data_IF_039441267853
#
_entry.id   IF_039441267853
#
_cell.length_a   1.000
_cell.length_b   1.000
_cell.length_c   1.000
_cell.angle_alpha   90.00
_cell.angle_beta   90.00
_cell.angle_gamma   90.00
#
_symmetry.space_group_name_H-M   'P 1'
#
loop_
_entity.id
_entity.type
_entity.pdbx_description
1 polymer ?
#
# COMPACT_ATOMS: atom_id res chain seq x y z
N UNK A 1 34.57 23.96 52.56
CA UNK A 1 33.16 23.31 52.70
C UNK A 1 32.70 22.76 51.68
N UNK A 2 33.44 21.46 50.92
CA UNK A 2 33.04 21.81 49.57
C UNK A 2 32.03 21.34 48.93
N UNK A 3 30.90 21.90 48.13
CA UNK A 3 29.29 21.54 47.55
C UNK A 3 29.71 21.22 46.36
N UNK A 4 30.11 20.07 45.97
CA UNK A 4 30.40 19.46 44.57
C UNK A 4 28.32 19.76 43.48
N UNK A 5 28.65 20.71 42.78
CA UNK A 5 27.36 20.53 42.30
C UNK A 5 27.26 19.92 40.61
N UNK A 6 26.76 18.60 40.51
CA UNK A 6 26.64 17.63 39.60
C UNK A 6 25.99 18.32 38.55
N UNK A 7 26.05 18.82 37.77
CA UNK A 7 25.16 19.25 36.84
C UNK A 7 25.13 17.81 35.49
N UNK A 8 24.19 17.09 36.02
CA UNK A 8 24.12 16.11 35.35
C UNK A 8 23.18 16.22 33.87
N UNK A 9 23.84 17.16 32.96
CA UNK A 9 22.93 17.45 31.15
C UNK A 9 22.80 16.13 30.62
N UNK A 10 21.10 15.90 30.94
CA UNK A 10 21.11 14.63 30.30
C UNK A 10 20.59 15.20 29.00
N UNK A 11 21.72 15.03 27.81
CA UNK A 11 21.41 15.26 26.77
C UNK A 11 19.73 14.17 26.35
N UNK A 12 19.33 14.56 25.77
CA UNK A 12 18.18 13.69 25.20
C UNK A 12 18.91 13.76 23.78
N UNK A 13 19.21 11.93 23.19
CA UNK A 13 19.41 11.90 21.84
C UNK A 13 18.23 11.12 21.49
N UNK A 14 17.98 12.27 20.39
CA UNK A 14 16.73 12.09 19.26
C UNK A 14 17.42 10.85 18.49
N UNK A 15 17.16 9.56 18.41
CA UNK A 15 17.16 8.51 18.15
C UNK A 15 16.53 8.77 16.96
N UNK A 16 16.43 9.42 15.58
CA UNK A 16 15.47 8.91 14.59
C UNK A 16 15.80 7.59 14.17
N UNK A 17 14.75 6.60 14.73
CA UNK A 17 14.83 5.12 13.87
C UNK A 17 14.30 5.36 12.23
N UNK A 18 14.90 5.40 11.49
CA UNK A 18 14.78 5.07 10.60
C UNK A 18 14.66 3.74 10.49
N UNK A 19 13.06 3.46 10.21
CA UNK A 19 12.62 1.52 9.70
C UNK A 19 13.12 1.88 8.41
N UNK A 20 14.24 1.32 8.07
CA UNK A 20 14.31 0.56 6.82
C UNK A 20 14.02 -1.17 7.28
N UNK A 21 12.42 -1.47 6.47
CA UNK A 21 12.14 -2.15 6.75
C UNK A 21 13.09 -3.15 5.20
N UNK A 22 14.15 -3.73 5.27
CA UNK A 22 14.31 -4.69 4.64
C UNK A 22 14.07 -5.78 5.29
N UNK A 23 13.23 -6.06 4.60
CA UNK A 23 12.41 -7.79 4.40
C UNK A 23 13.36 -9.02 3.76
N UNK A 24 14.41 -9.28 4.29
CA UNK A 24 14.93 -10.44 3.81
C UNK A 24 14.36 -11.40 4.65
N UNK A 25 13.43 -11.58 3.53
CA UNK A 25 12.45 -13.49 3.49
C UNK A 25 13.39 -14.41 3.70
N UNK A 26 14.46 -14.72 3.68
CA UNK A 26 15.46 -15.80 3.51
C UNK A 26 14.18 -17.00 4.00
N UNK A 27 13.77 -17.71 2.85
CA UNK A 27 13.10 -19.07 2.45
C UNK A 27 14.48 -19.74 3.01
N UNK A 28 13.78 -20.55 3.95
CA UNK A 28 14.41 -21.97 3.92
C UNK A 28 13.74 -22.84 3.43
N UNK A 29 14.06 -23.34 2.73
CA UNK A 29 13.44 -24.50 1.38
C UNK A 29 14.21 -25.93 2.73
N UNK A 30 12.93 -26.43 2.97
CA UNK A 30 13.30 -28.26 3.22
C UNK A 30 11.88 -28.71 3.67
N UNK A 31 10.53 -28.67 2.96
CA UNK A 31 10.25 -29.80 2.72
C UNK A 31 9.31 -30.03 1.30
N UNK A 32 9.57 -31.48 0.71
CA UNK A 32 8.80 -31.79 -0.73
C UNK A 32 7.51 -31.77 -1.25
N UNK A 33 6.97 -30.87 -0.58
CA UNK A 33 5.70 -30.58 -0.84
C UNK A 33 5.43 -29.23 -1.52
N UNK A 34 5.56 -29.65 -2.82
CA UNK A 34 5.09 -29.13 -3.77
C UNK A 34 4.05 -27.84 -3.48
N UNK A 35 3.92 -27.21 -2.24
CA UNK A 35 2.15 -26.13 -2.05
C UNK A 35 2.89 -25.43 -2.99
N UNK A 36 1.55 -25.16 -3.87
CA UNK A 36 1.39 -24.30 -5.17
C UNK A 36 1.33 -22.96 -4.56
N UNK A 37 2.17 -22.05 -4.77
CA UNK A 37 2.11 -21.16 -3.96
C UNK A 37 1.39 -20.24 -4.72
N UNK A 38 1.10 -19.14 -4.24
CA UNK A 38 0.24 -18.39 -4.68
C UNK A 38 1.27 -17.17 -4.98
N UNK A 39 1.10 -16.42 -6.28
CA UNK A 39 1.95 -15.42 -6.96
C UNK A 39 1.12 -14.40 -7.00
N UNK A 40 1.63 -13.22 -6.58
CA UNK A 40 0.82 -12.00 -7.14
C UNK A 40 1.56 -10.49 -6.88
N UNK A 41 1.24 -9.43 -7.97
CA UNK A 41 1.68 -8.43 -8.26
C UNK A 41 1.06 -7.29 -8.09
N UNK A 42 1.10 -6.18 -7.62
CA UNK A 42 0.34 -4.65 -7.37
C UNK A 42 1.24 -4.36 -7.57
N UNK A 43 0.90 -3.37 -9.45
CA UNK A 43 1.89 -2.18 -9.57
C UNK A 43 0.64 -1.10 -9.86
N UNK A 44 1.13 0.17 -9.71
CA UNK A 44 0.55 1.54 -10.00
C UNK A 44 0.87 1.63 -11.90
N UNK A 45 -0.53 2.34 -12.20
CA UNK A 45 -0.87 2.57 -13.58
C UNK A 45 -0.40 3.98 -13.64
N UNK A 46 0.23 4.60 -14.80
CA UNK A 46 1.46 6.03 -14.75
C UNK A 46 0.28 6.59 -15.21
N UNK A 47 0.00 7.80 -14.51
CA UNK A 47 -0.87 9.03 -14.54
C UNK A 47 -2.18 8.41 -14.31
N UNK A 48 -2.67 8.04 -13.87
CA UNK A 48 -4.28 7.57 -13.03
C UNK A 48 -4.10 6.89 -11.90
N UNK A 49 -5.33 7.21 -11.14
CA UNK A 49 -5.68 6.27 -10.21
C UNK A 49 -6.00 4.99 -10.13
N UNK A 50 -5.38 4.10 -10.54
CA UNK A 50 -5.07 3.14 -10.64
C UNK A 50 -4.15 2.14 -10.30
N UNK A 51 -4.72 0.53 -9.93
CA UNK A 51 -3.26 -0.11 -9.84
C UNK A 51 -4.05 -1.62 -10.83
N UNK A 52 -2.75 -1.72 -11.42
CA UNK A 52 -2.69 -3.17 -12.02
C UNK A 52 -2.43 -4.68 -10.82
N UNK A 53 -3.31 -5.77 -10.97
CA UNK A 53 -3.56 -6.50 -9.83
C UNK A 53 -3.39 -7.83 -10.86
N UNK A 54 -2.26 -8.78 -10.55
CA UNK A 54 -1.68 -9.94 -11.31
C UNK A 54 -1.98 -10.94 -10.23
N UNK A 55 -2.75 -11.85 -10.07
CA UNK A 55 -2.50 -13.52 -9.43
C UNK A 55 -2.12 -14.28 -10.04
N UNK A 56 -1.55 -15.48 -9.92
CA UNK A 56 -1.65 -16.79 -10.27
C UNK A 56 -1.65 -17.41 -9.42
N UNK A 57 -2.37 -18.71 -9.19
CA UNK A 57 -2.93 -19.21 -8.28
C UNK A 57 -3.33 -20.44 -8.44
N UNK A 58 -3.09 -22.01 -7.24
CA UNK A 58 -3.69 -23.09 -7.52
C UNK A 58 -5.24 -22.98 -7.81
N UNK A 59 -5.74 -24.01 -8.49
CA UNK A 59 -7.10 -23.75 -9.07
C UNK A 59 -7.95 -23.76 -7.34
N UNK A 60 -7.58 -24.71 -5.89
CA UNK A 60 -7.80 -24.99 -4.95
C UNK A 60 -7.75 -23.96 -3.92
N UNK A 61 -6.86 -22.68 -4.34
CA UNK A 61 -6.93 -21.37 -3.40
C UNK A 61 -8.10 -20.62 -3.61
N UNK A 62 -8.68 -20.11 -2.49
CA UNK A 62 -9.21 -18.66 -2.68
C UNK A 62 -8.10 -18.19 -2.49
N UNK A 63 -8.48 -17.15 -3.13
CA UNK A 63 -8.01 -15.63 -3.32
C UNK A 63 -8.94 -14.45 -3.26
N UNK A 64 -8.57 -12.99 -2.49
CA UNK A 64 -9.21 -12.07 -2.31
C UNK A 64 -8.50 -10.82 -2.70
N UNK A 65 -9.07 -9.74 -3.28
CA UNK A 65 -8.29 -8.14 -3.82
C UNK A 65 -9.13 -7.62 -2.87
N UNK A 66 -9.27 -6.96 -1.38
CA UNK A 66 -8.89 -5.93 -0.79
C UNK A 66 -8.44 -4.68 -0.66
N UNK A 67 -9.38 -3.81 -0.51
CA UNK A 67 -9.20 -2.50 -0.65
C UNK A 67 -9.56 -1.98 0.96
N UNK A 68 -8.46 -1.26 1.86
CA UNK A 68 -9.21 -0.45 3.20
C UNK A 68 -8.29 0.46 3.50
N UNK A 69 -8.86 1.51 4.07
CA UNK A 69 -8.61 2.80 4.63
C UNK A 69 -7.51 2.84 5.79
N UNK A 70 -7.30 3.76 5.98
CA UNK A 70 -6.25 4.23 7.09
C UNK A 70 -6.69 3.66 8.60
N UNK A 71 -7.58 3.45 8.56
CA UNK A 71 -8.93 2.82 9.83
C UNK A 71 -8.99 1.50 9.42
N UNK A 72 -8.57 0.97 8.62
CA UNK A 72 -8.85 -0.74 8.03
C UNK A 72 -10.09 -0.94 8.10
N UNK A 73 -10.67 0.04 7.59
CA UNK A 73 -12.25 -0.49 6.98
C UNK A 73 -12.30 -0.44 5.74
N UNK A 74 -12.69 -1.64 5.37
CA UNK A 74 -13.14 -2.50 3.62
C UNK A 74 -13.79 -1.41 3.15
N UNK A 75 -13.45 -0.67 1.94
CA UNK A 75 -13.87 0.36 1.06
C UNK A 75 -14.40 -0.37 -0.42
N UNK A 76 -13.56 -1.63 -0.61
CA UNK A 76 -13.59 -2.58 -1.75
C UNK A 76 -13.14 -4.12 -1.80
N UNK A 77 -14.15 -4.98 -2.06
CA UNK A 77 -13.19 -6.52 -1.80
C UNK A 77 -13.86 -6.88 -3.88
N UNK A 78 -13.06 -7.78 -4.00
CA UNK A 78 -13.16 -8.66 -5.12
C UNK A 78 -12.74 -10.30 -4.74
N UNK A 79 -13.42 -11.16 -5.03
CA UNK A 79 -12.87 -12.32 -5.44
C UNK A 79 -11.98 -12.86 -6.34
N UNK A 80 -11.21 -13.21 -6.32
CA UNK A 80 -10.91 -13.97 -7.50
C UNK A 80 -11.04 -15.39 -7.96
N UNK A 81 -11.92 -15.52 -8.66
CA UNK A 81 -12.65 -16.40 -9.21
C UNK A 81 -12.33 -16.78 -10.67
N UNK A 82 -11.00 -17.52 -10.53
CA UNK A 82 -10.81 -17.91 -11.92
C UNK A 82 -10.11 -19.72 -12.13
N UNK A 83 -10.98 -20.14 -13.01
CA UNK A 83 -11.05 -21.70 -13.28
C UNK A 83 -9.53 -21.89 -13.63
N UNK A 84 -8.74 -20.45 -14.66
CA UNK A 84 -7.00 -20.44 -15.10
C UNK A 84 -6.15 -20.56 -14.45
N UNK A 85 -6.46 -20.45 -12.41
CA UNK A 85 -5.48 -20.36 -12.10
C UNK A 85 -4.94 -18.77 -12.62
N UNK A 86 -4.86 -17.68 -12.68
CA UNK A 86 -4.32 -16.46 -13.40
C UNK A 86 -5.27 -15.45 -13.39
N UNK A 87 -4.99 -14.28 -13.04
CA UNK A 87 -6.07 -13.25 -12.39
C UNK A 87 -5.14 -12.00 -13.10
N UNK A 88 -6.10 -11.09 -13.93
CA UNK A 88 -5.17 -9.96 -13.99
C UNK A 88 -6.30 -8.83 -14.11
N UNK A 89 -6.58 -7.91 -13.21
CA UNK A 89 -7.42 -6.90 -13.16
C UNK A 89 -6.82 -5.48 -12.95
N UNK A 90 -7.54 -4.30 -13.61
CA UNK A 90 -7.20 -3.18 -13.23
C UNK A 90 -8.02 -2.50 -12.20
N UNK A 91 -7.82 -2.14 -11.24
CA UNK A 91 -8.67 -1.27 -10.09
C UNK A 91 -8.41 0.05 -10.14
N UNK A 92 -9.58 0.79 -10.48
CA UNK A 92 -9.92 2.35 -10.32
C UNK A 92 -10.18 3.02 -8.90
N UNK A 93 -9.37 4.02 -8.54
CA UNK A 93 -9.84 4.23 -7.69
C UNK A 93 -10.22 5.70 -7.72
N UNK A 94 -10.60 6.05 -8.97
CA UNK A 94 -10.74 7.75 -9.11
C UNK A 94 -12.40 8.13 -8.30
N UNK A 95 -13.08 7.16 -8.09
CA UNK A 95 -14.30 7.48 -6.96
C UNK A 95 -13.53 7.56 -5.53
N UNK A 96 -12.79 7.09 -4.80
CA UNK A 96 -12.40 7.17 -3.83
C UNK A 96 -11.91 8.55 -3.12
N UNK A 97 -12.40 9.32 -1.76
CA UNK A 97 -12.01 10.37 -1.63
C UNK A 97 -10.23 10.65 -0.89
N UNK A 98 -10.28 11.48 -1.07
CA UNK A 98 -8.77 11.96 -0.55
C UNK A 98 -8.32 11.20 0.62
N UNK A 99 -6.83 10.37 0.51
CA UNK A 99 -7.04 10.19 1.97
C UNK A 99 -5.90 8.66 1.71
N UNK A 100 -5.45 8.02 2.44
CA UNK A 100 -4.56 6.68 2.34
C UNK A 100 -5.02 5.41 2.51
N UNK A 101 -4.77 4.45 1.50
CA UNK A 101 -5.60 3.10 1.37
C UNK A 101 -4.36 1.61 1.19
N UNK A 102 -4.55 1.15 1.72
CA UNK A 102 -4.09 -0.06 1.52
C UNK A 102 -5.10 -1.14 0.25
N UNK A 103 -4.36 -1.25 -0.39
CA UNK A 103 -4.82 -2.84 -1.26
C UNK A 103 -3.56 -3.89 -1.33
N UNK A 104 -4.39 -4.92 -0.91
CA UNK A 104 -4.20 -6.19 -0.04
C UNK A 104 -4.58 -7.51 -1.19
N UNK A 105 -4.19 -8.12 -1.54
CA UNK A 105 -4.12 -9.45 -1.93
C UNK A 105 -4.20 -10.95 -1.08
N UNK A 106 -5.10 -11.40 -0.44
CA UNK A 106 -5.63 -12.13 0.68
C UNK A 106 -5.30 -13.70 -0.04
N UNK A 107 -5.09 -14.79 0.85
CA UNK A 107 -5.06 -15.92 0.09
C UNK A 107 -6.53 -16.46 1.92
N UNK A 108 -6.99 -17.37 1.71
CA UNK A 108 -7.75 -18.04 2.25
C UNK A 108 -8.96 -16.80 3.38
N UNK A 109 -8.66 -15.59 2.69
CA UNK A 109 -9.19 -14.67 3.41
C UNK A 109 -8.82 -13.57 4.52
N UNK A 110 -7.20 -14.19 4.92
CA UNK A 110 -6.96 -13.91 6.27
C UNK A 110 -5.20 -13.68 5.97
N UNK A 111 -4.72 -14.68 5.14
CA UNK A 111 -3.25 -14.32 5.04
C UNK A 111 -3.04 -13.38 3.80
N UNK A 112 -2.09 -12.02 4.25
CA UNK A 112 -1.39 -11.44 3.48
C UNK A 112 -0.66 -11.84 2.35
N UNK A 113 -0.84 -12.28 1.16
CA UNK A 113 0.15 -12.20 -0.10
C UNK A 113 1.07 -11.25 -0.29
N UNK A 114 0.80 -10.23 -0.67
CA UNK A 114 1.05 -8.78 -1.28
C UNK A 114 0.10 -7.74 -0.66
N UNK A 115 0.50 -6.54 -0.21
CA UNK A 115 0.20 -4.73 0.19
C UNK A 115 0.86 -4.18 -0.91
N UNK A 116 -0.13 -3.01 -0.62
CA UNK A 116 0.58 -1.73 -1.47
C UNK A 116 -0.59 -0.15 -1.18
N UNK A 117 0.19 0.51 0.16
CA UNK A 117 -0.18 1.58 0.29
C UNK A 117 0.10 2.65 -0.24
N UNK A 118 -0.92 3.49 -0.79
CA UNK A 118 -1.13 5.06 -1.79
C UNK A 118 -1.79 5.80 -0.72
N UNK A 119 -1.49 6.99 -1.35
CA UNK A 119 -2.14 8.15 -1.19
C UNK A 119 -2.81 9.18 -2.21
N UNK A 120 -4.50 9.42 -2.23
CA UNK A 120 -5.07 10.23 -3.10
C UNK A 120 -5.12 11.40 -2.19
N UNK A 121 -4.66 12.26 -3.37
CA UNK A 121 -4.69 13.80 -2.85
C UNK A 121 -5.18 14.51 -3.98
N UNK A 122 -6.15 15.40 -3.81
CA UNK A 122 -6.58 16.74 -4.86
C UNK A 122 -6.21 17.92 -4.84
N UNK A 123 -5.35 18.34 -5.91
CA UNK A 123 -4.53 19.45 -5.67
C UNK A 123 -5.53 20.73 -6.67
N UNK A 124 -5.86 21.52 -5.93
CA UNK A 124 -6.50 22.74 -6.36
C UNK A 124 -4.76 23.87 -7.29
N UNK A 125 -5.49 24.08 -8.83
CA UNK A 125 -4.28 25.25 -9.12
C UNK A 125 -5.46 26.37 -8.94
N UNK A 126 -4.80 27.55 -8.51
CA UNK A 126 -5.38 28.87 -9.06
C UNK A 126 -4.71 29.21 -10.29
N UNK A 127 -5.37 29.98 -10.98
CA UNK A 127 -4.61 31.03 -11.86
C UNK A 127 -5.38 32.11 -11.91
N UNK A 128 -4.51 33.09 -12.11
CA UNK A 128 -4.69 34.64 -12.30
C UNK A 128 -4.49 35.17 -12.88
N UNK A 129 -5.72 35.83 -14.00
CA UNK A 129 -5.54 36.46 -15.70
C UNK A 129 -5.78 38.02 -15.19
N UNK A 130 -4.73 38.84 -15.74
CA UNK A 130 -4.77 40.30 -15.95
C UNK A 130 -6.12 40.47 -17.00
N UNK A 131 -7.26 41.11 -16.93
CA UNK A 131 -8.24 41.39 -17.99
C UNK A 131 -8.05 42.59 -18.34
N UNK A 132 -7.60 43.62 -19.61
CA UNK A 132 -7.68 44.64 -19.27
C UNK A 132 -9.15 45.09 -20.67
N UNK A 133 -10.16 45.93 -19.91
CA UNK A 133 -11.46 46.27 -20.70
C UNK A 133 -11.05 46.95 -21.36
N UNK A 134 -11.27 47.07 -22.85
CA UNK A 134 -11.23 48.41 -23.60
C UNK A 134 -11.96 49.76 -23.53
N UNK A 135 -11.58 50.58 -23.03
CA UNK A 135 -12.34 52.07 -23.01
C UNK A 135 -12.97 51.94 -24.49
N UNK A 136 -13.93 52.43 -24.89
CA UNK A 136 -14.43 52.81 -25.88
C UNK A 136 -14.46 54.36 -26.38
#
# INVERSE_FOLDING_TARGET
>A
MNIMKNNNVIKAMFVAAAMTCLSNVSAIANSNDEEAFVKSKIAPVTNSLSFNVWVEKPNNKKVTVVVVDKDNNEVHREYVDTKSGKFAKTFDFSNLSDGKYTIQVLSSNIDVIDAKTFEIKTNFVTTRDLVVARQK
#
